data_IF_932158848056
#
_entry.id   IF_932158848056
#
_cell.length_a   1.000
_cell.length_b   1.000
_cell.length_c   1.000
_cell.angle_alpha   90.00
_cell.angle_beta   90.00
_cell.angle_gamma   90.00
#
_symmetry.space_group_name_H-M   'P 1'
#
loop_
_entity.id
_entity.type
_entity.pdbx_description
1 polymer ?
#
# COMPACT_ATOMS: atom_id res chain seq x y z
N UNK A 1 4.47 43.06 -26.79
CA UNK A 1 5.07 41.43 -26.86
C UNK A 1 6.55 41.92 -26.48
N UNK A 2 6.64 40.83 -25.01
CA UNK A 2 8.29 40.83 -24.89
C UNK A 2 8.75 39.96 -25.75
N UNK A 3 9.36 40.35 -26.72
CA UNK A 3 10.31 39.47 -28.01
C UNK A 3 11.39 39.05 -27.34
N UNK A 4 11.95 38.12 -27.92
CA UNK A 4 13.24 37.03 -27.57
C UNK A 4 14.69 38.37 -27.23
N UNK A 5 14.52 39.51 -27.52
CA UNK A 5 15.36 41.00 -27.34
C UNK A 5 15.80 41.15 -25.96
N UNK A 6 14.22 41.18 -25.70
CA UNK A 6 13.82 42.11 -24.64
C UNK A 6 14.19 41.06 -23.02
N UNK A 7 13.80 40.06 -23.47
CA UNK A 7 14.30 38.69 -22.36
C UNK A 7 15.66 38.71 -22.06
N UNK A 8 16.93 38.39 -23.19
CA UNK A 8 17.82 38.42 -23.24
C UNK A 8 18.59 39.92 -22.20
N UNK A 9 17.92 40.63 -22.83
CA UNK A 9 18.71 42.14 -21.89
C UNK A 9 17.82 42.36 -20.24
N UNK A 10 17.03 41.33 -20.01
CA UNK A 10 16.89 41.02 -18.90
C UNK A 10 17.57 39.98 -17.99
N UNK A 11 17.78 39.07 -18.83
CA UNK A 11 18.80 38.16 -18.52
C UNK A 11 20.13 38.52 -18.10
N UNK A 12 20.54 39.47 -19.02
CA UNK A 12 21.57 39.83 -18.66
C UNK A 12 22.29 40.54 -17.11
N UNK A 13 20.82 41.63 -17.51
CA UNK A 13 20.98 42.65 -16.06
C UNK A 13 20.70 41.69 -14.69
N UNK A 14 19.96 40.56 -14.87
CA UNK A 14 20.33 39.51 -13.45
C UNK A 14 21.39 38.89 -13.83
N UNK A 15 22.01 38.50 -14.74
CA UNK A 15 23.60 37.78 -14.53
C UNK A 15 24.69 38.96 -14.12
N UNK A 16 24.53 40.14 -14.31
CA UNK A 16 25.34 41.25 -13.80
C UNK A 16 25.38 41.36 -12.38
N UNK A 17 24.20 41.32 -11.73
CA UNK A 17 23.75 41.67 -10.30
C UNK A 17 24.29 40.07 -9.73
N UNK A 18 23.74 39.45 -10.05
CA UNK A 18 23.97 37.89 -9.48
C UNK A 18 25.49 37.15 -10.11
N UNK A 19 25.92 37.51 -11.15
CA UNK A 19 27.32 36.87 -12.04
C UNK A 19 26.70 35.69 -12.69
N UNK A 20 27.71 35.11 -13.80
CA UNK A 20 27.56 33.87 -14.49
C UNK A 20 27.36 32.81 -14.01
N UNK A 21 28.14 32.64 -12.64
CA UNK A 21 28.53 31.57 -11.99
C UNK A 21 27.43 30.99 -11.12
N UNK A 22 26.21 32.16 -10.45
CA UNK A 22 25.09 31.97 -9.85
C UNK A 22 23.69 31.06 -10.32
N UNK A 23 23.68 31.41 -11.13
CA UNK A 23 22.72 30.76 -12.18
C UNK A 23 22.86 29.19 -12.57
N UNK A 24 23.78 28.61 -12.62
CA UNK A 24 23.79 27.03 -12.65
C UNK A 24 23.97 26.76 -11.43
N UNK A 25 24.63 27.55 -10.05
CA UNK A 25 24.50 27.13 -8.97
C UNK A 25 23.20 27.15 -8.57
N UNK A 26 22.38 27.96 -8.76
CA UNK A 26 21.29 27.70 -8.03
C UNK A 26 19.91 27.01 -9.10
N UNK A 27 20.47 26.36 -9.62
CA UNK A 27 20.04 25.45 -11.32
C UNK A 27 19.82 24.07 -10.45
N UNK A 28 21.41 24.04 -10.21
CA UNK A 28 21.36 22.72 -9.77
C UNK A 28 21.20 22.35 -8.57
N UNK A 29 21.14 23.38 -7.35
CA UNK A 29 20.69 23.19 -6.03
C UNK A 29 18.95 22.84 -5.97
N UNK A 30 18.39 23.93 -6.82
CA UNK A 30 17.31 23.72 -6.64
C UNK A 30 16.51 22.56 -7.55
N UNK A 31 17.19 22.15 -8.76
CA UNK A 31 16.99 20.72 -9.47
C UNK A 31 17.42 19.36 -8.38
N UNK A 32 18.09 19.91 -7.75
CA UNK A 32 18.57 18.66 -6.88
C UNK A 32 17.23 18.11 -5.93
N UNK A 33 17.00 19.37 -5.24
CA UNK A 33 15.74 19.74 -4.29
C UNK A 33 14.60 19.26 -4.47
N UNK A 34 14.38 19.80 -6.20
CA UNK A 34 13.33 19.12 -6.39
C UNK A 34 13.17 17.48 -7.50
N UNK A 35 14.69 17.16 -7.67
CA UNK A 35 14.67 15.97 -7.90
C UNK A 35 14.37 14.77 -6.62
N UNK A 36 15.19 15.04 -5.25
CA UNK A 36 15.19 14.34 -4.04
C UNK A 36 13.34 14.41 -3.78
N UNK A 37 12.76 15.61 -3.64
CA UNK A 37 10.89 16.12 -3.20
C UNK A 37 10.49 14.95 -3.95
N UNK A 38 10.84 15.05 -5.66
CA UNK A 38 9.57 14.01 -6.19
C UNK A 38 10.24 12.97 -6.35
N UNK A 39 11.37 12.14 -5.54
CA UNK A 39 11.64 10.92 -5.24
C UNK A 39 11.40 10.06 -4.12
N UNK A 40 10.87 11.30 -2.88
CA UNK A 40 10.53 11.06 -1.52
C UNK A 40 8.50 10.85 -1.73
N UNK A 41 8.29 11.53 -2.62
CA UNK A 41 7.10 11.94 -2.76
C UNK A 41 6.63 10.42 -3.40
N UNK A 42 7.27 9.87 -4.19
CA UNK A 42 7.10 8.29 -5.16
C UNK A 42 7.18 7.82 -4.21
N UNK A 43 8.48 7.54 -3.55
CA UNK A 43 8.17 6.47 -2.66
C UNK A 43 7.37 6.20 -1.35
N UNK A 44 6.77 7.39 -1.09
CA UNK A 44 5.46 7.73 0.19
C UNK A 44 4.45 7.46 -0.53
N UNK A 45 3.86 7.61 -2.19
CA UNK A 45 2.72 6.59 -2.86
C UNK A 45 3.02 5.44 -2.53
N UNK A 46 4.34 4.64 -2.80
CA UNK A 46 4.30 3.62 -3.00
C UNK A 46 3.85 2.64 -1.95
N UNK A 47 4.71 3.31 -0.84
CA UNK A 47 4.18 3.05 0.68
C UNK A 47 2.87 3.28 1.46
N UNK A 48 2.22 3.68 0.24
CA UNK A 48 1.05 4.00 1.15
C UNK A 48 0.18 2.56 0.48
N UNK A 49 0.27 2.68 -0.96
CA UNK A 49 -0.12 1.42 -2.00
C UNK A 49 0.24 0.03 -1.18
N UNK A 50 1.24 0.08 -0.60
CA UNK A 50 1.59 -1.31 0.08
C UNK A 50 1.01 -1.49 1.06
N UNK A 51 0.96 -0.62 1.86
CA UNK A 51 -0.26 -0.19 3.27
C UNK A 51 -1.45 -0.90 3.00
N UNK A 52 -2.06 0.03 2.04
CA UNK A 52 -3.43 -0.21 1.00
C UNK A 52 -3.58 -1.71 1.32
N UNK A 53 -3.27 -2.28 0.16
CA UNK A 53 -2.73 -3.54 -0.46
C UNK A 53 -2.78 -4.68 1.01
N UNK A 54 -1.40 -4.22 1.96
CA UNK A 54 -1.56 -5.09 3.38
C UNK A 54 -3.02 -4.99 4.37
N UNK A 55 -3.76 -4.27 3.86
CA UNK A 55 -5.20 -4.08 4.53
C UNK A 55 -6.47 -4.39 4.37
N UNK A 56 -5.91 -4.87 2.71
CA UNK A 56 -7.70 -5.38 1.74
C UNK A 56 -7.25 -6.48 1.69
N UNK A 57 -5.74 -7.01 0.99
CA UNK A 57 -5.39 -8.41 1.36
C UNK A 57 -5.68 -8.83 2.79
N UNK A 58 -6.76 -10.23 2.84
CA UNK A 58 -6.46 -10.86 4.10
C UNK A 58 -4.92 -11.29 3.78
N UNK A 59 -4.26 -11.07 4.99
CA UNK A 59 -3.25 -12.37 5.77
C UNK A 59 -3.75 -13.38 4.98
N UNK A 60 -3.05 -14.84 5.29
CA UNK A 60 -4.00 -15.58 5.04
C UNK A 60 -4.12 -16.19 6.69
N UNK A 61 -4.99 -15.31 7.23
CA UNK A 61 -6.04 -15.30 8.38
C UNK A 61 -6.29 -16.67 8.17
N UNK A 62 -5.79 -17.90 8.54
CA UNK A 62 -7.19 -18.79 9.03
C UNK A 62 -8.24 -18.90 10.19
N UNK A 63 -9.50 -18.14 9.29
CA UNK A 63 -10.30 -17.69 10.32
C UNK A 63 -10.57 -19.05 10.93
N UNK A 64 -10.86 -18.11 11.88
CA UNK A 64 -11.32 -18.64 14.07
C UNK A 64 -11.87 -19.75 13.35
N UNK A 65 -13.28 -19.93 12.49
CA UNK A 65 -13.40 -21.18 12.04
C UNK A 65 -12.55 -22.61 11.53
N UNK A 66 -11.56 -22.11 11.12
CA UNK A 66 -10.31 -23.01 10.65
C UNK A 66 -9.24 -23.27 11.60
N UNK A 67 -9.57 -21.89 12.52
CA UNK A 67 -8.54 -22.47 13.83
C UNK A 67 -8.99 -23.36 15.12
N UNK A 68 -10.17 -23.46 14.52
CA UNK A 68 -11.58 -24.07 15.64
C UNK A 68 -11.64 -25.56 15.36
N UNK A 69 -11.57 -25.49 13.73
CA UNK A 69 -11.81 -26.83 12.71
C UNK A 69 -10.50 -27.70 13.25
N UNK A 70 -9.33 -27.21 12.99
CA UNK A 70 -7.51 -27.66 12.48
C UNK A 70 -7.60 -28.21 14.86
N UNK A 71 -8.09 -27.39 15.59
CA UNK A 71 -8.11 -28.14 16.93
C UNK A 71 -8.95 -29.10 17.25
N UNK A 72 -10.26 -29.12 16.41
CA UNK A 72 -10.51 -30.51 16.59
C UNK A 72 -10.32 -31.53 15.40
N UNK A 73 -9.47 -31.50 14.81
CA UNK A 73 -8.86 -32.71 13.66
C UNK A 73 -9.38 -32.62 12.67
N UNK A 74 -10.56 -31.30 12.72
CA UNK A 74 -11.12 -31.75 11.43
C UNK A 74 -10.11 -31.05 9.54
N UNK A 75 -9.67 -31.53 8.94
CA UNK A 75 -9.38 -31.41 7.66
C UNK A 75 -9.79 -30.20 6.93
N UNK A 76 -9.08 -29.52 6.77
CA UNK A 76 -9.40 -27.81 6.36
C UNK A 76 -8.92 -27.60 4.84
N UNK A 77 -8.37 -28.94 4.13
CA UNK A 77 -8.17 -28.97 3.08
C UNK A 77 -9.63 -29.03 1.98
N UNK A 78 -9.80 -27.80 1.25
CA UNK A 78 -10.69 -28.17 0.01
C UNK A 78 -12.10 -27.36 0.31
N UNK A 79 -12.80 -27.63 1.89
CA UNK A 79 -13.65 -27.39 2.37
C UNK A 79 -14.14 -25.67 2.40
N UNK A 80 -15.12 -24.86 2.10
CA UNK A 80 -15.39 -23.78 2.22
C UNK A 80 -15.58 -23.52 3.68
N UNK A 81 -15.91 -22.29 4.36
CA UNK A 81 -16.09 -22.08 5.92
C UNK A 81 -17.28 -22.38 6.31
N UNK A 82 -18.45 -22.22 5.33
CA UNK A 82 -19.83 -23.10 5.32
C UNK A 82 -19.90 -23.91 5.90
N UNK A 83 -18.95 -25.02 4.86
CA UNK A 83 -19.01 -26.73 5.04
C UNK A 83 -18.22 -26.93 6.54
N UNK A 84 -17.41 -25.82 6.86
CA UNK A 84 -16.61 -26.40 8.59
C UNK A 84 -17.61 -26.27 9.63
N UNK A 85 -18.68 -25.28 9.27
CA UNK A 85 -19.46 -24.61 9.93
C UNK A 85 -20.63 -25.47 10.09
N UNK A 86 -21.04 -26.06 9.41
CA UNK A 86 -22.21 -27.30 9.44
C UNK A 86 -21.77 -28.61 9.91
N UNK A 87 -20.44 -28.71 9.98
CA UNK A 87 -19.60 -30.25 10.17
C UNK A 87 -19.19 -30.14 11.86
N UNK A 88 -18.88 -29.07 12.45
CA UNK A 88 -19.00 -28.69 13.47
C UNK A 88 -19.96 -28.70 14.36
N UNK A 89 -21.26 -28.23 13.56
CA UNK A 89 -22.86 -27.93 14.36
C UNK A 89 -23.47 -29.12 14.33
N UNK A 90 -22.83 -30.39 13.51
CA UNK A 90 -23.37 -32.03 13.45
C UNK A 90 -23.10 -32.88 13.81
N UNK A 91 -21.74 -32.36 14.41
CA UNK A 91 -20.72 -32.75 15.09
C UNK A 91 -21.15 -32.66 17.10
N UNK A 92 -21.68 -31.75 17.15
CA UNK A 92 -22.27 -31.06 18.49
C UNK A 92 -23.94 -31.50 18.67
N UNK A 93 -24.77 -32.29 17.53
CA UNK A 93 -26.05 -32.37 17.51
C UNK A 93 -26.52 -34.26 17.59
N UNK A 94 -25.90 -34.92 17.50
CA UNK A 94 -26.07 -35.80 18.59
C UNK A 94 -25.77 -37.17 19.51
N UNK A 95 -26.20 -36.72 20.70
CA UNK A 95 -26.94 -38.01 20.85
C UNK A 95 -27.97 -37.48 21.58
N UNK A 96 -29.34 -37.65 21.57
CA UNK A 96 -30.36 -38.04 22.12
C UNK A 96 -31.47 -39.00 21.66
N UNK A 97 -31.11 -40.15 20.88
CA UNK A 97 -31.95 -41.06 20.65
C UNK A 97 -31.22 -42.03 20.33
N UNK A 98 -31.28 -43.18 21.38
CA UNK A 98 -32.67 -43.82 21.87
C UNK A 98 -32.70 -44.68 22.84
N UNK A 99 -33.69 -44.77 24.09
CA UNK A 99 -33.97 -45.95 24.55
C UNK A 99 -34.76 -45.64 25.39
N UNK A 100 -35.98 -45.54 24.99
CA UNK A 100 -37.40 -46.10 25.17
C UNK A 100 -37.65 -47.20 25.19
N UNK A 101 -38.71 -48.04 25.92
CA UNK A 101 -40.08 -47.32 26.69
C UNK A 101 -40.07 -47.65 27.85
#
# INVERSE_FOLDING_TARGET
MIGTQELIMIFGVIVLLFGAAKLPELARSMGSSVGEFKKAQKESEKSLKEFEKSLTEPAPAKTKVQETAEKMGIDIRGKTDDQLLDEIQKSSEKPKEVSEP
#
